data_IF_842176478339
#
_entry.id   IF_842176478339
#
_cell.length_a   1.000
_cell.length_b   1.000
_cell.length_c   1.000
_cell.angle_alpha   90.00
_cell.angle_beta   90.00
_cell.angle_gamma   90.00
#
_symmetry.space_group_name_H-M   'P 1'
#
loop_
_entity.id
_entity.type
_entity.pdbx_description
1 polymer ?
#
# COMPACT_ATOMS: atom_id res chain seq x y z
N UNK A 1 -8.73 22.99 0.22
CA UNK A 1 -7.83 22.11 0.33
C UNK A 1 -7.56 21.67 1.52
N UNK A 2 -6.79 20.32 2.33
CA UNK A 2 -6.63 20.23 3.12
C UNK A 2 -4.95 20.34 3.35
N UNK A 3 -5.14 21.56 4.21
CA UNK A 3 -3.44 21.80 3.95
C UNK A 3 -2.96 21.45 5.57
N UNK A 4 -2.98 20.43 6.31
CA UNK A 4 -2.60 19.50 7.11
C UNK A 4 -2.28 18.11 7.29
N UNK A 5 -1.44 17.96 7.78
CA UNK A 5 -0.89 16.88 7.83
C UNK A 5 -1.43 15.81 8.51
N UNK A 6 -2.10 14.67 7.80
CA UNK A 6 -3.00 13.35 7.99
C UNK A 6 -2.38 12.74 9.23
N UNK A 7 -1.25 12.64 9.76
CA UNK A 7 -0.59 12.29 10.80
C UNK A 7 -0.53 12.79 12.24
N UNK A 8 -0.05 13.97 11.90
CA UNK A 8 0.22 15.14 13.29
C UNK A 8 -1.08 15.89 13.47
N UNK A 9 -1.38 16.30 12.29
CA UNK A 9 -2.80 17.69 12.26
C UNK A 9 -2.11 18.68 12.25
N UNK A 10 -0.81 18.84 11.94
CA UNK A 10 -0.23 20.33 11.74
C UNK A 10 -0.31 21.06 10.55
N UNK A 11 -0.21 22.09 10.17
CA UNK A 11 -0.36 22.70 8.75
C UNK A 11 0.99 22.92 8.39
N UNK A 12 0.85 21.78 7.09
CA UNK A 12 1.73 21.60 6.15
C UNK A 12 2.84 22.99 5.92
N UNK A 13 2.48 23.96 5.83
CA UNK A 13 3.80 24.61 5.19
C UNK A 13 4.05 26.34 6.43
N UNK A 14 3.82 25.35 7.68
CA UNK A 14 4.07 26.81 8.43
C UNK A 14 5.34 25.95 9.58
N UNK A 15 4.85 25.19 9.27
CA UNK A 15 5.59 24.12 10.38
C UNK A 15 7.57 24.04 9.44
N UNK A 16 8.21 23.73 11.06
CA UNK A 16 9.55 24.00 10.39
C UNK A 16 10.11 22.59 10.11
N UNK A 17 9.09 21.70 9.66
CA UNK A 17 9.52 20.33 9.00
C UNK A 17 9.46 20.24 7.26
N UNK A 18 10.12 19.75 6.67
CA UNK A 18 10.45 19.73 5.28
C UNK A 18 8.79 19.08 5.35
N UNK A 19 8.23 18.99 3.89
CA UNK A 19 7.21 17.69 3.30
C UNK A 19 7.47 17.28 2.32
N UNK A 20 7.26 16.07 2.57
CA UNK A 20 6.85 15.08 1.13
C UNK A 20 5.59 15.06 0.38
N UNK A 21 5.97 14.72 -1.07
CA UNK A 21 4.87 14.41 -1.62
C UNK A 21 5.27 12.97 -2.11
N UNK A 22 3.84 12.36 -1.31
CA UNK A 22 3.69 10.52 -1.95
C UNK A 22 3.51 10.05 -3.71
N UNK A 23 4.12 9.04 -4.31
CA UNK A 23 3.85 8.61 -5.47
C UNK A 23 2.50 8.82 -5.80
N UNK A 24 1.44 8.51 -4.95
CA UNK A 24 0.10 8.82 -5.06
C UNK A 24 -0.31 10.74 -5.52
N UNK A 25 0.77 11.95 -5.13
CA UNK A 25 0.13 13.12 -4.82
C UNK A 25 -0.12 13.68 -3.62
N UNK A 26 -0.15 12.56 -2.64
CA UNK A 26 -0.90 13.66 -1.54
C UNK A 26 0.66 14.40 -0.74
N UNK A 27 0.59 14.96 -0.02
CA UNK A 27 1.50 16.06 1.13
C UNK A 27 1.44 15.50 2.30
N UNK A 28 2.53 15.11 3.07
CA UNK A 28 2.88 14.98 4.38
C UNK A 28 3.79 15.35 4.85
N UNK A 29 3.91 15.55 6.13
CA UNK A 29 5.79 16.21 6.53
C UNK A 29 6.89 15.25 6.54
N UNK A 30 8.09 15.05 5.92
CA UNK A 30 8.90 14.03 5.91
C UNK A 30 9.64 13.09 6.83
N UNK A 31 8.99 14.32 8.43
CA UNK A 31 9.36 13.18 9.39
C UNK A 31 7.95 12.59 9.74
N UNK A 32 6.82 12.80 9.82
CA UNK A 32 5.97 12.03 9.56
C UNK A 32 5.82 10.86 8.54
N UNK A 33 6.74 10.63 7.39
CA UNK A 33 6.57 9.75 6.02
C UNK A 33 7.74 8.89 7.10
N UNK A 34 8.50 9.32 7.59
CA UNK A 34 9.81 8.50 8.16
C UNK A 34 9.32 7.85 9.91
N UNK A 35 8.71 8.10 10.29
CA UNK A 35 8.16 7.31 11.66
C UNK A 35 6.93 6.36 10.91
N UNK A 36 5.99 6.65 9.52
CA UNK A 36 5.20 5.43 9.42
C UNK A 36 5.98 4.60 9.15
N UNK A 37 7.18 4.42 8.48
CA UNK A 37 8.36 3.67 7.25
C UNK A 37 8.92 2.96 8.60
N UNK A 38 9.72 3.95 9.42
CA UNK A 38 9.65 2.94 10.92
C UNK A 38 8.93 1.93 11.63
N UNK A 39 7.26 2.41 11.71
CA UNK A 39 6.25 1.61 12.04
C UNK A 39 5.70 1.20 10.97
N UNK A 40 6.37 0.46 9.99
CA UNK A 40 5.95 -0.38 9.11
C UNK A 40 4.52 0.20 8.22
N UNK A 41 4.33 1.19 8.37
CA UNK A 41 3.21 1.50 7.76
C UNK A 41 3.31 2.46 6.37
N UNK A 42 3.41 1.71 5.10
CA UNK A 42 3.40 1.47 4.14
C UNK A 42 2.37 2.18 2.98
N UNK A 43 1.72 2.20 3.45
CA UNK A 43 -0.39 2.57 2.88
C UNK A 43 -0.50 3.88 3.08
N UNK A 44 -0.61 5.16 1.95
CA UNK A 44 -0.87 6.46 2.45
C UNK A 44 -2.41 6.22 3.42
N UNK A 45 -2.51 7.34 3.84
CA UNK A 45 -3.44 7.45 4.93
C UNK A 45 -4.76 8.19 4.34
N UNK A 46 -4.52 8.70 3.44
CA UNK A 46 -5.64 9.15 2.20
C UNK A 46 -6.37 8.37 1.42
N UNK A 47 -5.47 7.36 0.69
CA UNK A 47 -5.84 6.84 -0.58
C UNK A 47 -5.47 5.73 -0.24
N UNK A 48 -4.56 5.04 0.52
CA UNK A 48 -4.54 3.78 0.82
C UNK A 48 -3.21 3.28 -0.45
N UNK A 49 -2.61 3.99 -1.46
CA UNK A 49 -1.67 3.54 -2.33
C UNK A 49 0.31 3.96 -1.53
N UNK A 50 0.38 2.67 -2.12
CA UNK A 50 2.04 2.43 -1.74
C UNK A 50 3.13 4.06 -1.46
N UNK A 51 3.42 4.14 -0.53
CA UNK A 51 3.79 5.55 -0.09
C UNK A 51 5.38 5.25 -0.67
N UNK A 52 6.27 4.27 -1.16
CA UNK A 52 7.27 3.66 -1.91
C UNK A 52 7.43 2.35 -2.19
N UNK A 53 7.99 2.63 -3.44
CA UNK A 53 8.85 1.03 -3.99
C UNK A 53 8.88 0.25 -2.83
N UNK A 54 7.19 -0.85 -3.54
CA UNK A 54 7.82 -2.23 -2.33
C UNK A 54 7.49 -3.20 -3.40
N UNK A 55 8.50 -3.26 -4.70
CA UNK A 55 8.66 -4.33 -5.11
C UNK A 55 9.47 -5.57 -4.72
N UNK A 56 10.70 -5.18 -3.59
CA UNK A 56 11.24 -5.79 -3.10
C UNK A 56 10.11 -7.28 -2.03
N UNK A 57 9.24 -6.14 -1.38
CA UNK A 57 8.81 -7.13 -0.27
C UNK A 57 7.82 -7.63 -1.18
N UNK A 58 6.94 -7.47 -1.98
CA UNK A 58 6.61 -8.47 -3.18
C UNK A 58 7.33 -9.45 -3.60
N UNK A 59 8.45 -9.31 -3.82
CA UNK A 59 9.14 -10.55 -4.58
C UNK A 59 9.43 -11.35 -3.07
N UNK A 60 9.35 -10.74 -1.78
CA UNK A 60 9.53 -11.86 -0.99
C UNK A 60 8.83 -12.49 -0.68
N UNK A 61 7.07 -11.91 -0.60
CA UNK A 61 6.08 -12.29 -0.44
C UNK A 61 5.48 -13.74 -1.40
N UNK A 62 5.99 -13.82 -2.73
CA UNK A 62 6.11 -14.36 -3.95
C UNK A 62 6.66 -15.35 -3.69
N UNK A 63 7.64 -15.43 -3.07
CA UNK A 63 8.62 -16.58 -2.65
C UNK A 63 7.99 -17.21 -1.35
N UNK A 64 7.57 -16.87 -0.37
CA UNK A 64 6.71 -17.40 0.71
C UNK A 64 5.34 -18.05 0.19
N UNK A 65 4.53 -17.32 -0.47
CA UNK A 65 3.54 -18.01 -0.94
C UNK A 65 3.76 -18.90 -1.75
N UNK A 66 4.79 -19.57 -2.82
CA UNK A 66 5.30 -20.23 -3.57
C UNK A 66 5.53 -21.36 -2.31
N UNK A 67 6.08 -21.33 -1.11
CA UNK A 67 6.13 -22.73 -0.35
C UNK A 67 4.80 -23.19 0.66
N UNK A 68 3.53 -22.55 0.27
CA UNK A 68 2.57 -22.79 1.09
C UNK A 68 1.53 -23.69 -0.22
N UNK A 69 1.44 -24.70 0.29
CA UNK A 69 -0.15 -25.00 -0.43
C UNK A 69 -1.34 -24.65 0.16
N UNK A 70 -2.06 -24.25 -1.10
CA UNK A 70 -2.95 -23.49 -0.90
C UNK A 70 -4.31 -25.16 -0.65
N UNK A 71 -5.20 -24.95 0.33
CA UNK A 71 -6.27 -25.70 0.34
C UNK A 71 -6.69 -25.26 0.20
N UNK A 72 -7.25 -24.21 -0.87
CA UNK A 72 -8.63 -23.69 -1.52
C UNK A 72 -8.56 -23.54 -2.89
N UNK A 73 -7.88 -24.54 -3.60
CA UNK A 73 -7.48 -24.45 -5.09
C UNK A 73 -8.56 -24.11 -6.45
N UNK A 74 -9.50 -24.07 -5.54
CA UNK A 74 -10.99 -23.61 -6.56
C UNK A 74 -11.98 -22.36 -6.25
N UNK A 75 -11.64 -21.56 -4.96
CA UNK A 75 -11.98 -20.39 -4.47
C UNK A 75 -11.26 -18.84 -5.09
N UNK A 76 -12.19 -18.65 -6.01
CA UNK A 76 -11.84 -17.29 -6.62
C UNK A 76 -12.47 -15.99 -5.96
N UNK A 77 -11.69 -15.03 -5.87
CA UNK A 77 -11.97 -14.51 -5.07
C UNK A 77 -11.68 -12.56 -6.15
N UNK A 78 -12.78 -11.55 -6.32
CA UNK A 78 -12.72 -9.87 -6.31
C UNK A 78 -11.99 -9.40 -5.82
N UNK A 79 -10.64 -8.67 -6.36
CA UNK A 79 -10.27 -7.52 -5.91
C UNK A 79 -10.00 -6.54 -6.32
N UNK A 80 -10.01 -5.22 -5.49
CA UNK A 80 -9.13 -4.04 -5.97
C UNK A 80 -7.85 -3.56 -6.03
N UNK A 81 -7.13 -3.63 -6.30
CA UNK A 81 -5.51 -2.79 -6.52
C UNK A 81 -5.54 -1.49 -5.85
N UNK A 82 -5.00 -1.28 -4.67
CA UNK A 82 -4.71 0.34 -4.17
C UNK A 82 -3.88 1.19 -5.00
N UNK A 83 -2.39 0.35 -5.33
CA UNK A 83 -1.70 1.09 -6.31
C UNK A 83 -2.24 1.70 -7.61
N UNK A 84 -2.39 0.36 -8.89
CA UNK A 84 -3.20 0.98 -10.05
C UNK A 84 -4.38 0.94 -10.57
N UNK A 85 -5.69 0.47 -9.05
CA UNK A 85 -6.84 0.65 -9.17
C UNK A 85 -7.75 -0.15 -9.96
N UNK A 86 -7.09 -1.33 -10.77
CA UNK A 86 -7.49 -2.38 -11.74
C UNK A 86 -8.31 -3.47 -10.69
N UNK A 87 -9.37 -3.83 -11.15
CA UNK A 87 -9.88 -4.87 -10.50
C UNK A 87 -10.25 -6.13 -11.55
N UNK A 88 -9.58 -7.27 -10.66
CA UNK A 88 -9.42 -8.79 -11.03
C UNK A 88 -9.59 -9.61 -9.88
N UNK A 89 -10.38 -10.73 -10.76
CA UNK A 89 -10.31 -11.72 -10.47
C UNK A 89 -9.12 -12.56 -10.37
N UNK A 90 -8.83 -13.08 -8.89
CA UNK A 90 -7.47 -13.74 -9.10
C UNK A 90 -8.17 -15.28 -7.73
N UNK A 91 -7.14 -16.40 -7.64
CA UNK A 91 -7.15 -17.43 -6.92
C UNK A 91 -6.88 -16.90 -5.27
N UNK A 92 -7.86 -17.54 -4.99
CA UNK A 92 -7.86 -17.53 -3.18
C UNK A 92 -6.72 -17.70 -2.43
N UNK A 93 -5.98 -17.01 -1.46
CA UNK A 93 -5.11 -17.50 -0.70
C UNK A 93 -5.20 -16.78 0.12
N UNK A 94 -4.73 -17.48 1.53
CA UNK A 94 -5.30 -17.03 2.72
C UNK A 94 -4.35 -15.43 3.17
N UNK A 95 -2.95 -15.74 2.92
CA UNK A 95 -2.35 -14.65 2.95
C UNK A 95 -2.29 -13.54 2.44
N UNK A 96 -2.02 -13.50 1.54
CA UNK A 96 -2.37 -12.29 0.79
C UNK A 96 -2.76 -12.56 -1.22
N UNK A 97 -3.18 -11.36 -2.18
CA UNK A 97 -3.63 -11.62 -3.20
C UNK A 97 -2.84 -10.74 -4.14
N UNK A 98 -2.24 -11.44 -5.00
CA UNK A 98 -1.79 -10.46 -5.99
C UNK A 98 -2.47 -9.77 -6.73
N UNK A 99 -1.91 -8.68 -7.77
CA UNK A 99 -2.58 -8.05 -8.60
C UNK A 99 -1.89 -8.02 -9.93
N UNK A 100 -2.81 -8.39 -11.10
CA UNK A 100 -2.16 -9.17 -12.47
C UNK A 100 -1.72 -7.80 -13.12
N UNK A 101 -2.03 -6.78 -13.01
CA UNK A 101 -1.93 -5.42 -13.85
C UNK A 101 -0.20 -5.43 -12.87
N UNK A 102 0.18 -4.63 -11.91
CA UNK A 102 1.25 -4.04 -11.31
C UNK A 102 1.52 -4.69 -10.39
N UNK A 103 1.76 -6.12 -10.26
CA UNK A 103 2.09 -7.14 -9.45
C UNK A 103 1.76 -6.77 -8.12
N UNK A 104 1.78 -5.68 -7.47
CA UNK A 104 1.41 -4.98 -5.81
C UNK A 104 0.41 -6.41 -5.25
N UNK A 105 0.55 -6.44 -3.87
CA UNK A 105 0.11 -7.01 -3.26
C UNK A 105 -0.68 -6.03 -2.25
N UNK A 106 -1.12 -4.87 -2.31
CA UNK A 106 -1.38 -3.67 -1.59
C UNK A 106 -2.88 -3.87 -2.64
N UNK A 107 -4.43 -4.65 -2.03
CA UNK A 107 -5.17 -5.20 -2.58
C UNK A 107 -6.34 -5.44 -1.58
N UNK A 108 -7.69 -5.22 -1.95
CA UNK A 108 -8.30 -5.29 -0.69
C UNK A 108 -9.62 -6.47 -2.09
N UNK A 109 -10.38 -7.33 -0.73
CA UNK A 109 -11.07 -8.28 -1.65
C UNK A 109 -12.52 -7.13 -1.36
N UNK A 110 -13.33 -7.53 -2.55
CA UNK A 110 -14.64 -6.88 -2.88
C UNK A 110 -15.89 -7.37 -4.13
#
# INVERSE_FOLDING_TARGET
MHHDCPICFEYLFESRNDVSVLPCGHTIHEKCLKEMKEHCQFACPLCSKSVCDMSKAWERLDAELATLSNSFDDKVVRILCNDCGAVSEVQFHLIAHKCHSCKSYNTRQI
#
